data_IF_615696504026
#
_entry.id   IF_615696504026
#
_cell.length_a   1.000
_cell.length_b   1.000
_cell.length_c   1.000
_cell.angle_alpha   90.00
_cell.angle_beta   90.00
_cell.angle_gamma   90.00
#
_symmetry.space_group_name_H-M   'P 1'
#
loop_
_entity.id
_entity.type
_entity.pdbx_description
1 polymer ?
#
# COMPACT_ATOMS: atom_id res chain seq x y z
N UNK A 1 -27.87 -22.32 12.95
CA UNK A 1 -27.50 -21.17 12.61
C UNK A 1 -26.56 -20.48 13.21
N UNK A 2 -25.26 -20.47 12.39
CA UNK A 2 -24.32 -19.65 13.12
C UNK A 2 -23.69 -18.63 11.93
N UNK A 3 -23.65 -17.70 11.50
CA UNK A 3 -23.19 -16.63 10.75
C UNK A 3 -21.66 -16.99 10.61
N UNK A 4 -20.77 -16.94 9.93
CA UNK A 4 -19.66 -17.19 9.26
C UNK A 4 -19.01 -15.52 8.95
N UNK A 5 -18.73 -14.56 9.96
CA UNK A 5 -18.08 -13.72 9.17
C UNK A 5 -16.76 -14.02 8.55
N UNK A 6 -16.91 -13.66 7.03
CA UNK A 6 -15.76 -14.34 6.63
C UNK A 6 -15.14 -12.76 6.05
N UNK A 7 -13.89 -12.06 6.41
CA UNK A 7 -13.17 -10.74 5.76
C UNK A 7 -13.39 -10.56 4.89
N UNK A 8 -13.52 -9.45 4.41
CA UNK A 8 -13.93 -9.62 2.73
C UNK A 8 -12.16 -8.68 2.80
N UNK A 9 -11.62 -8.34 3.12
CA UNK A 9 -10.36 -7.39 2.89
C UNK A 9 -9.22 -7.75 2.10
N UNK A 10 -9.21 -8.91 1.92
CA UNK A 10 -7.76 -9.31 1.03
C UNK A 10 -7.99 -9.43 -0.37
N UNK A 11 -9.27 -9.28 -1.09
CA UNK A 11 -9.74 -9.46 -2.09
C UNK A 11 -9.59 -8.85 -3.56
N UNK A 12 -8.81 -7.56 -3.38
CA UNK A 12 -9.01 -6.62 -4.50
C UNK A 12 -7.85 -6.71 -5.20
N UNK A 13 -6.34 -7.50 -4.44
CA UNK A 13 -5.11 -6.87 -5.73
C UNK A 13 -4.66 -8.17 -5.98
N UNK A 14 -5.62 -9.72 -6.08
CA UNK A 14 -5.16 -10.96 -6.50
C UNK A 14 -5.52 -11.79 -7.54
N UNK A 15 -6.37 -11.06 -8.39
CA UNK A 15 -7.15 -11.44 -9.75
C UNK A 15 -5.97 -11.46 -11.08
N UNK A 16 -5.18 -10.68 -10.76
CA UNK A 16 -3.97 -10.70 -12.07
C UNK A 16 -2.56 -11.73 -11.67
N UNK A 17 -2.32 -11.62 -10.28
CA UNK A 17 -1.52 -12.53 -9.35
C UNK A 17 -2.13 -14.43 -9.85
N UNK A 18 -2.94 -14.67 -10.28
CA UNK A 18 -3.10 -16.10 -10.38
C UNK A 18 -2.61 -16.55 -11.65
N UNK A 19 -2.75 -15.43 -12.44
CA UNK A 19 -2.63 -15.69 -13.90
C UNK A 19 -0.72 -15.82 -14.18
N UNK A 20 -0.32 -14.98 -13.84
CA UNK A 20 1.01 -14.35 -14.26
C UNK A 20 2.01 -16.11 -13.49
N UNK A 21 1.19 -16.26 -12.34
CA UNK A 21 2.14 -17.85 -11.87
C UNK A 21 1.50 -19.23 -12.72
N UNK A 22 0.63 -18.82 -13.23
CA UNK A 22 -0.46 -20.33 -13.96
C UNK A 22 0.34 -21.13 -14.91
N UNK A 23 1.37 -19.79 -15.57
CA UNK A 23 2.39 -20.48 -16.84
C UNK A 23 3.63 -20.84 -16.22
N UNK A 24 3.54 -20.56 -14.72
CA UNK A 24 5.37 -21.31 -14.43
C UNK A 24 4.51 -23.12 -13.79
N UNK A 25 3.13 -23.17 -13.81
CA UNK A 25 2.68 -24.77 -13.35
C UNK A 25 1.96 -25.20 -14.65
N UNK A 26 1.95 -24.81 -15.34
CA UNK A 26 1.11 -25.48 -16.51
C UNK A 26 2.14 -26.64 -17.53
N UNK A 27 3.57 -26.62 -17.43
CA UNK A 27 4.26 -27.18 -18.29
C UNK A 27 4.45 -28.48 -16.83
N UNK A 28 4.28 -28.23 -15.58
CA UNK A 28 4.85 -29.48 -14.82
C UNK A 28 3.40 -30.41 -14.36
N UNK A 29 2.54 -29.54 -14.07
CA UNK A 29 1.11 -30.05 -13.59
C UNK A 29 -0.13 -29.31 -14.18
N UNK A 30 -0.60 -29.87 -15.86
CA UNK A 30 -1.77 -29.34 -16.30
C UNK A 30 -3.07 -28.98 -15.78
N UNK A 31 -3.25 -30.06 -14.60
CA UNK A 31 -4.56 -30.36 -14.06
C UNK A 31 -3.86 -29.48 -12.95
N UNK A 32 -3.37 -28.84 -12.04
CA UNK A 32 -3.50 -28.06 -11.26
C UNK A 32 -3.54 -26.74 -12.03
N UNK A 33 -2.86 -26.30 -13.11
CA UNK A 33 -3.39 -24.99 -13.92
C UNK A 33 -4.30 -24.80 -13.76
N UNK A 34 -5.02 -25.90 -14.73
CA UNK A 34 -7.09 -25.29 -14.85
C UNK A 34 -7.38 -25.55 -13.58
N UNK A 35 -7.07 -26.33 -12.42
CA UNK A 35 -7.98 -25.54 -11.25
C UNK A 35 -7.38 -24.22 -10.67
N UNK A 36 -6.46 -23.69 -11.13
CA UNK A 36 -5.96 -22.15 -10.77
C UNK A 36 -7.00 -21.55 -11.60
N UNK A 37 -6.80 -21.86 -13.04
CA UNK A 37 -7.63 -20.48 -13.70
C UNK A 37 -9.08 -20.93 -13.38
N UNK A 38 -9.62 -21.93 -13.13
CA UNK A 38 -11.05 -22.28 -12.89
C UNK A 38 -11.45 -21.05 -11.40
N UNK A 39 -10.17 -21.43 -9.98
CA UNK A 39 -10.68 -20.69 -9.19
C UNK A 39 -10.54 -19.01 -9.47
N UNK A 40 -9.57 -18.60 -10.56
CA UNK A 40 -9.55 -17.41 -10.59
C UNK A 40 -10.67 -16.41 -11.95
N UNK A 41 -11.41 -17.56 -12.10
CA UNK A 41 -12.84 -17.36 -12.67
C UNK A 41 -14.09 -17.10 -12.04
N UNK A 42 -14.25 -18.34 -11.00
CA UNK A 42 -15.21 -17.98 -9.85
C UNK A 42 -14.78 -16.30 -9.04
N UNK A 43 -13.35 -16.39 -8.77
CA UNK A 43 -13.49 -14.95 -8.01
C UNK A 43 -13.54 -14.13 -8.86
N UNK A 44 -13.17 -13.60 -10.23
CA UNK A 44 -13.42 -12.80 -10.97
C UNK A 44 -15.20 -12.95 -10.97
N UNK A 45 -15.99 -13.75 -11.17
CA UNK A 45 -17.59 -13.89 -11.48
C UNK A 45 -17.98 -13.18 -10.07
N UNK A 46 -17.40 -13.58 -8.97
CA UNK A 46 -17.80 -12.92 -7.44
C UNK A 46 -17.25 -11.34 -7.44
N UNK A 47 -16.22 -11.09 -8.00
CA UNK A 47 -15.99 -9.37 -7.99
C UNK A 47 -16.72 -8.41 -8.32
N UNK A 48 -17.31 -8.94 -9.76
CA UNK A 48 -18.04 -8.36 -10.68
C UNK A 48 -19.08 -9.68 -11.41
N UNK A 49 -20.77 -9.61 -10.65
CA UNK A 49 -20.83 -10.23 -11.01
C UNK A 49 -21.78 -10.02 -12.31
N UNK A 50 -22.24 -8.39 -12.45
CA UNK A 50 -22.96 -8.02 -13.68
C UNK A 50 -21.86 -7.88 -15.00
N UNK A 51 -21.05 -7.77 -14.89
CA UNK A 51 -19.82 -7.79 -15.85
C UNK A 51 -19.93 -6.77 -17.25
N UNK A 52 -20.35 -5.44 -16.27
CA UNK A 52 -20.70 -4.14 -17.03
C UNK A 52 -19.86 -3.78 -18.02
N UNK A 53 -18.45 -3.60 -17.50
CA UNK A 53 -16.83 -2.97 -18.13
C UNK A 53 -16.68 -4.61 -18.97
N UNK A 54 -16.62 -3.32 -20.50
CA UNK A 54 -16.27 -4.22 -22.03
C UNK A 54 -15.09 -5.23 -21.33
N UNK A 55 -13.78 -4.51 -21.05
CA UNK A 55 -12.80 -5.61 -20.71
C UNK A 55 -12.95 -6.84 -19.61
N UNK A 56 -13.66 -6.36 -18.66
CA UNK A 56 -14.02 -7.36 -18.22
C UNK A 56 -15.07 -8.78 -18.33
N UNK A 57 -15.67 -7.90 -19.07
CA UNK A 57 -16.32 -9.38 -19.77
C UNK A 57 -16.00 -10.19 -20.93
N UNK A 58 -14.80 -9.23 -21.60
CA UNK A 58 -13.86 -9.91 -23.09
C UNK A 58 -13.14 -11.16 -21.93
N UNK A 59 -12.95 -10.48 -21.01
CA UNK A 59 -11.91 -11.88 -19.83
C UNK A 59 -12.30 -13.01 -19.55
N UNK A 60 -13.56 -12.62 -18.74
CA UNK A 60 -14.63 -13.89 -18.47
C UNK A 60 -14.52 -14.75 -19.43
N UNK A 61 -15.76 -14.27 -20.73
CA UNK A 61 -15.63 -14.78 -21.98
C UNK A 61 -14.65 -15.75 -22.83
N UNK A 62 -13.37 -15.17 -22.18
CA UNK A 62 -11.86 -15.51 -23.32
C UNK A 62 -11.71 -16.82 -22.31
N UNK A 63 -11.47 -16.96 -20.80
CA UNK A 63 -11.25 -17.59 -19.79
C UNK A 63 -12.17 -18.69 -19.66
N UNK A 64 -13.28 -18.54 -20.04
CA UNK A 64 -14.84 -19.87 -20.00
C UNK A 64 -14.57 -20.69 -21.22
N UNK A 65 -13.90 -19.90 -22.40
CA UNK A 65 -13.75 -20.64 -23.38
C UNK A 65 -12.31 -21.45 -23.32
N UNK A 66 -11.27 -20.93 -22.97
CA UNK A 66 -10.13 -21.71 -22.21
C UNK A 66 -10.32 -23.04 -21.33
N UNK A 67 -10.87 -22.12 -20.31
CA UNK A 67 -11.70 -23.53 -19.02
C UNK A 67 -12.50 -25.13 -19.80
N UNK A 68 -13.36 -24.65 -20.48
CA UNK A 68 -14.41 -25.50 -21.62
C UNK A 68 -13.07 -26.58 -22.50
N UNK A 69 -12.06 -26.05 -22.92
CA UNK A 69 -11.45 -26.89 -23.88
C UNK A 69 -10.31 -27.51 -22.79
N UNK A 70 -9.78 -27.12 -22.18
CA UNK A 70 -8.87 -27.69 -20.80
C UNK A 70 -9.71 -28.34 -19.82
N UNK A 71 -11.17 -28.94 -19.92
CA UNK A 71 -11.40 -28.87 -18.98
C UNK A 71 -11.09 -31.09 -19.40
N UNK A 72 -11.72 -31.45 -20.02
CA UNK A 72 -11.21 -32.58 -20.60
C UNK A 72 -9.64 -33.22 -21.05
N UNK A 73 -9.02 -32.05 -21.56
CA UNK A 73 -7.34 -32.58 -22.01
C UNK A 73 -6.97 -32.57 -20.80
N UNK A 74 -6.92 -31.78 -19.69
CA UNK A 74 -6.15 -31.80 -18.60
C UNK A 74 -6.62 -32.70 -17.57
N UNK A 75 -7.76 -33.63 -17.76
CA UNK A 75 -8.49 -34.74 -16.62
C UNK A 75 -7.69 -36.07 -16.88
N UNK A 76 -6.78 -36.37 -18.14
CA UNK A 76 -5.78 -37.30 -18.86
C UNK A 76 -4.86 -37.29 -17.79
N UNK A 77 -4.04 -35.74 -17.23
CA UNK A 77 -2.74 -35.63 -16.74
C UNK A 77 -3.21 -35.50 -14.90
N UNK A 78 -4.21 -35.95 -14.82
CA UNK A 78 -4.40 -36.50 -12.99
C UNK A 78 -4.26 -37.38 -12.96
N UNK A 79 -3.12 -37.10 -11.51
CA UNK A 79 -2.45 -38.20 -10.73
C UNK A 79 -3.30 -38.56 -10.08
N UNK A 80 -4.31 -37.50 -8.99
CA UNK A 80 -4.60 -37.81 -7.96
C UNK A 80 -6.68 -38.30 -7.97
N UNK A 81 -7.13 -38.98 -7.33
CA UNK A 81 -8.51 -38.97 -7.61
C UNK A 81 -9.48 -38.05 -7.68
N UNK A 82 -9.04 -36.45 -6.85
CA UNK A 82 -10.29 -35.59 -6.93
C UNK A 82 -9.08 -34.36 -7.11
N UNK A 83 -9.68 -33.31 -7.65
CA UNK A 83 -8.57 -32.15 -8.03
C UNK A 83 -8.72 -31.25 -6.49
N UNK A 84 -9.25 -31.01 -5.28
CA UNK A 84 -8.82 -31.28 -4.18
C UNK A 84 -7.45 -31.44 -3.82
N UNK A 85 -7.08 -32.99 -3.90
CA UNK A 85 -5.93 -34.08 -3.47
C UNK A 85 -5.03 -33.75 -4.06
N UNK A 86 -5.38 -33.37 -6.19
CA UNK A 86 -4.22 -32.60 -7.13
C UNK A 86 -3.28 -31.65 -6.39
N UNK A 87 -4.14 -30.23 -5.96
CA UNK A 87 -3.99 -29.28 -5.63
C UNK A 87 -3.06 -29.29 -4.36
N UNK A 88 -3.50 -30.20 -3.26
CA UNK A 88 -3.17 -30.30 -1.99
C UNK A 88 -1.52 -30.61 -1.98
N UNK A 89 -1.53 -32.27 -3.28
CA UNK A 89 -0.18 -32.78 -3.51
C UNK A 89 0.69 -32.03 -4.33
N UNK A 90 -0.01 -31.10 -5.01
CA UNK A 90 0.83 -30.25 -5.54
C UNK A 90 1.52 -29.14 -4.88
N UNK A 91 1.10 -28.79 -4.26
CA UNK A 91 1.29 -27.41 -3.18
C UNK A 91 2.35 -28.07 -2.07
N UNK A 92 2.42 -28.96 -1.74
CA UNK A 92 3.45 -30.01 -0.71
C UNK A 92 4.82 -30.08 -1.55
N UNK A 93 4.70 -30.69 -2.41
CA UNK A 93 5.62 -31.07 -3.28
C UNK A 93 6.42 -29.27 -3.87
N UNK A 94 5.49 -28.42 -3.84
CA UNK A 94 6.25 -27.09 -4.54
C UNK A 94 6.85 -26.75 -3.30
N UNK A 95 6.13 -26.45 -2.00
CA UNK A 95 6.98 -26.14 -0.83
C UNK A 95 8.41 -26.88 -0.62
N UNK A 96 8.35 -28.15 -1.35
CA UNK A 96 9.52 -29.07 -0.68
C UNK A 96 10.63 -28.75 -1.63
N UNK A 97 10.33 -28.70 -2.57
CA UNK A 97 11.16 -28.78 -4.22
C UNK A 97 11.60 -27.58 -4.54
N UNK A 98 11.04 -26.35 -4.39
CA UNK A 98 11.12 -25.21 -4.82
C UNK A 98 11.39 -24.30 -3.81
N UNK A 99 10.33 -24.02 -2.82
CA UNK A 99 10.57 -22.84 -1.64
C UNK A 99 12.09 -23.64 -0.44
N UNK A 100 11.54 -24.60 0.06
CA UNK A 100 12.89 -25.49 0.52
C UNK A 100 14.28 -25.49 -0.17
N UNK A 101 14.39 -26.00 -0.69
CA UNK A 101 15.72 -25.87 -1.48
C UNK A 101 16.26 -24.83 -2.07
N UNK A 102 15.51 -23.26 -3.05
CA UNK A 102 15.86 -22.07 -2.91
C UNK A 102 16.43 -21.24 -1.26
N UNK A 103 15.32 -21.81 -0.68
CA UNK A 103 15.84 -21.20 0.69
C UNK A 103 17.31 -21.29 1.56
N UNK A 104 17.49 -23.18 1.22
CA UNK A 104 18.87 -23.66 1.55
C UNK A 104 20.30 -22.95 0.87
N UNK A 105 19.45 -22.64 -0.37
CA UNK A 105 20.64 -22.18 -1.07
C UNK A 105 21.03 -20.68 -0.69
N UNK A 106 21.55 -20.20 -0.06
CA UNK A 106 21.92 -18.79 0.12
C UNK A 106 22.35 -17.64 -0.94
N UNK A 107 22.12 -18.74 -2.16
CA UNK A 107 23.02 -17.58 -3.85
C UNK A 107 22.29 -17.74 -4.77
N UNK A 108 20.51 -18.18 -4.21
CA UNK A 108 19.29 -17.83 -5.74
C UNK A 108 19.43 -16.44 -5.44
N UNK A 109 19.07 -16.45 -6.98
CA UNK A 109 18.50 -15.23 -7.16
C UNK A 109 17.36 -14.67 -6.77
N UNK A 110 17.40 -13.26 -5.83
CA UNK A 110 16.22 -12.63 -5.15
C UNK A 110 14.89 -12.60 -6.03
N UNK A 111 14.91 -12.54 -7.52
CA UNK A 111 13.44 -12.23 -7.81
C UNK A 111 13.11 -13.05 -8.36
N UNK A 112 13.99 -14.77 -8.17
CA UNK A 112 13.24 -16.10 -8.50
C UNK A 112 12.58 -16.61 -7.04
N UNK A 113 13.77 -16.37 -6.30
CA UNK A 113 12.80 -16.77 -4.68
C UNK A 113 11.67 -16.10 -4.63
N UNK A 114 11.67 -14.64 -4.47
CA UNK A 114 10.34 -13.83 -4.80
C UNK A 114 8.84 -14.85 -5.85
N UNK A 115 9.59 -14.62 -6.94
CA UNK A 115 8.16 -15.50 -7.81
C UNK A 115 8.25 -16.94 -7.10
N UNK A 116 8.96 -17.43 -6.56
CA UNK A 116 8.87 -18.70 -6.01
C UNK A 116 7.73 -18.62 -5.06
N UNK A 117 8.00 -17.62 -4.01
CA UNK A 117 6.88 -17.58 -2.50
C UNK A 117 5.77 -16.84 -3.22
N UNK A 118 5.59 -16.31 -3.94
CA UNK A 118 4.73 -15.49 -4.69
C UNK A 118 3.49 -16.65 -5.36
N UNK A 119 4.70 -17.31 -5.82
CA UNK A 119 3.57 -18.69 -6.74
C UNK A 119 3.18 -19.31 -5.40
N UNK A 120 3.54 -19.49 -4.20
CA UNK A 120 3.27 -20.80 -3.10
C UNK A 120 2.09 -20.24 -2.87
N UNK A 121 2.01 -19.40 -2.17
CA UNK A 121 1.23 -18.03 -1.57
C UNK A 121 -0.14 -18.57 -2.65
N UNK A 122 -0.19 -17.85 -3.84
CA UNK A 122 -1.22 -18.38 -4.74
C UNK A 122 -1.60 -19.89 -4.83
N UNK A 123 -0.91 -20.79 -4.45
CA UNK A 123 -1.27 -22.08 -4.83
C UNK A 123 -1.77 -22.71 -3.41
N UNK A 124 -1.49 -22.25 -2.48
CA UNK A 124 -2.32 -21.99 -1.02
C UNK A 124 -3.91 -21.48 -1.15
N UNK A 125 -3.59 -20.24 -1.63
CA UNK A 125 -5.44 -19.47 -2.05
C UNK A 125 -5.87 -20.40 -2.44
N UNK A 126 -5.70 -20.99 -3.87
CA UNK A 126 -6.50 -22.17 -4.62
C UNK A 126 -6.62 -23.19 -3.93
N UNK A 127 -5.83 -23.68 -2.66
CA UNK A 127 -6.06 -24.95 -1.75
C UNK A 127 -7.14 -24.70 -1.12
N UNK A 128 -7.32 -23.34 -0.44
CA UNK A 128 -8.05 -22.97 0.38
C UNK A 128 -9.56 -22.71 -0.10
N UNK A 129 -9.69 -22.30 -1.52
CA UNK A 129 -10.96 -21.76 -2.51
C UNK A 129 -11.30 -23.24 -2.90
N UNK A 130 -10.85 -24.64 -3.03
CA UNK A 130 -10.92 -25.64 -3.65
C UNK A 130 -11.51 -26.55 -2.23
N UNK A 131 -10.46 -26.84 -1.02
CA UNK A 131 -10.82 -27.59 -0.34
C UNK A 131 -11.67 -26.88 0.94
N UNK A 132 -12.56 -28.20 1.06
CA UNK A 132 -13.33 -27.50 2.78
C UNK A 132 -12.33 -27.80 4.10
N UNK A 133 -11.63 -28.51 4.20
CA UNK A 133 -10.60 -28.64 5.05
C UNK A 133 -8.97 -28.72 4.92
N UNK A 134 -8.36 -28.02 5.59
CA UNK A 134 -6.95 -27.68 5.53
C UNK A 134 -6.18 -28.46 6.36
N UNK A 135 -4.99 -29.38 6.65
CA UNK A 135 -4.45 -29.59 7.59
C UNK A 135 -3.58 -28.39 8.25
N UNK A 136 -3.26 -29.18 9.67
CA UNK A 136 -3.09 -27.79 10.34
C UNK A 136 -1.51 -27.41 9.97
N UNK A 137 -0.38 -28.61 9.14
CA UNK A 137 0.55 -28.79 9.11
C UNK A 137 0.93 -27.59 7.74
N UNK A 138 -0.37 -28.27 6.85
CA UNK A 138 -0.28 -26.73 5.36
C UNK A 138 -0.39 -25.31 6.01
N UNK A 139 -1.75 -25.19 6.79
CA UNK A 139 -1.66 -23.79 7.67
C UNK A 139 -0.29 -23.31 7.82
N UNK A 140 0.75 -24.12 8.69
CA UNK A 140 1.77 -23.54 9.30
C UNK A 140 2.83 -23.12 8.06
N UNK A 141 2.82 -24.59 7.48
CA UNK A 141 3.80 -24.08 6.04
C UNK A 141 3.29 -23.05 4.75
N UNK A 142 2.28 -22.36 5.15
CA UNK A 142 1.39 -21.40 4.69
C UNK A 142 1.66 -20.07 4.82
N UNK A 143 1.60 -19.94 6.51
CA UNK A 143 2.13 -19.10 6.95
C UNK A 143 3.64 -19.03 7.31
N UNK A 144 4.46 -20.01 6.94
CA UNK A 144 5.68 -19.64 6.97
C UNK A 144 6.05 -19.05 5.20
N UNK A 145 5.53 -19.41 4.31
CA UNK A 145 5.03 -19.12 3.24
C UNK A 145 5.54 -17.63 3.01
N UNK A 146 3.85 -17.27 3.69
CA UNK A 146 4.02 -15.99 3.22
C UNK A 146 4.58 -15.02 4.52
N UNK A 147 4.85 -15.18 5.19
CA UNK A 147 5.77 -13.96 6.09
C UNK A 147 7.26 -14.20 5.29
N UNK A 148 7.81 -15.32 4.63
CA UNK A 148 8.77 -15.42 3.45
C UNK A 148 8.26 -14.34 2.35
N UNK A 149 7.51 -14.47 1.69
CA UNK A 149 6.67 -13.50 0.57
C UNK A 149 7.34 -12.61 0.46
N UNK A 150 6.37 -11.93 1.97
CA UNK A 150 6.57 -10.45 2.43
C UNK A 150 8.54 -9.83 2.80
N UNK A 151 9.24 -11.03 2.43
CA UNK A 151 10.82 -10.17 1.90
C UNK A 151 11.14 -10.23 0.96
N UNK A 152 10.46 -10.86 -0.02
CA UNK A 152 11.00 -10.96 -1.37
C UNK A 152 10.39 -10.00 -2.20
N UNK A 153 9.64 -9.25 -1.75
CA UNK A 153 8.76 -7.99 -2.31
C UNK A 153 9.31 -7.44 -3.69
N UNK A 154 9.10 -7.71 -4.93
CA UNK A 154 9.51 -7.27 -6.04
C UNK A 154 10.37 -5.80 -5.92
N UNK A 155 10.20 -4.91 -5.27
CA UNK A 155 10.06 -3.30 -5.67
C UNK A 155 10.84 -2.62 -4.62
N UNK A 156 11.33 -3.04 -3.23
CA UNK A 156 11.98 -3.04 -2.29
C UNK A 156 12.98 -3.28 -2.01
N UNK A 157 13.98 -2.39 -1.58
CA UNK A 157 15.01 -2.89 -1.62
C UNK A 157 15.91 -3.08 -0.18
N UNK A 158 15.31 -2.38 0.93
CA UNK A 158 15.47 -3.19 2.34
C UNK A 158 14.66 -3.86 2.78
N UNK A 159 14.90 -5.13 3.10
CA UNK A 159 14.22 -5.75 3.82
C UNK A 159 13.94 -6.22 5.46
N UNK A 160 13.00 -5.37 5.86
CA UNK A 160 12.81 -4.68 6.96
C UNK A 160 12.06 -5.83 7.99
N UNK A 161 11.89 -6.85 7.18
CA UNK A 161 11.32 -7.94 8.37
C UNK A 161 12.96 -8.95 8.96
N UNK A 162 12.56 -10.00 9.88
CA UNK A 162 12.79 -10.34 10.95
C UNK A 162 14.31 -11.31 9.75
N UNK A 163 13.77 -11.63 9.03
CA UNK A 163 14.69 -12.68 8.44
C UNK A 163 15.47 -11.64 7.30
N UNK A 164 15.67 -10.74 7.02
CA UNK A 164 16.28 -9.60 6.39
C UNK A 164 17.37 -8.71 7.10
N UNK A 165 17.55 -8.91 8.51
CA UNK A 165 18.26 -7.98 9.53
C UNK A 165 19.65 -9.12 8.93
N UNK A 166 19.90 -9.76 8.26
CA UNK A 166 21.40 -10.67 7.90
C UNK A 166 21.82 -9.66 6.75
N UNK A 167 21.15 -9.31 5.66
CA UNK A 167 21.57 -8.41 4.61
C UNK A 167 22.43 -7.29 4.78
N UNK A 168 23.56 -7.38 3.68
CA UNK A 168 24.34 -6.72 3.77
C UNK A 168 23.85 -4.29 4.16
N UNK A 169 23.12 -4.48 3.17
CA UNK A 169 22.40 -3.46 3.51
C UNK A 169 22.30 -2.79 4.90
N UNK A 170 21.37 -3.75 5.65
CA UNK A 170 21.21 -3.89 6.65
C UNK A 170 22.44 -3.41 8.11
N UNK A 171 23.22 -3.66 7.59
CA UNK A 171 24.26 -3.74 8.71
C UNK A 171 25.18 -2.31 8.52
N UNK A 172 24.56 -1.48 7.78
CA UNK A 172 25.14 0.21 7.46
C UNK A 172 24.57 0.80 8.53
N UNK A 173 24.78 1.74 9.31
CA UNK A 173 25.17 2.50 10.59
C UNK A 173 24.24 3.31 10.61
N UNK A 174 24.13 4.00 8.93
CA UNK A 174 22.87 5.25 8.96
C UNK A 174 21.59 4.87 8.49
N UNK A 175 21.75 3.32 8.21
CA UNK A 175 20.10 2.46 7.94
C UNK A 175 19.62 1.96 8.95
N UNK A 176 20.47 1.23 10.23
CA UNK A 176 20.24 0.97 11.62
C UNK A 176 19.75 2.40 12.21
N UNK A 177 20.55 3.83 12.15
CA UNK A 177 19.94 4.38 12.48
C UNK A 177 18.67 5.38 12.24
N UNK A 178 18.55 5.30 11.06
CA UNK A 178 17.20 5.88 9.91
C UNK A 178 16.07 4.92 10.79
N UNK A 179 16.11 3.28 10.31
CA UNK A 179 15.20 2.14 10.85
C UNK A 179 14.93 1.98 12.69
N UNK A 180 15.72 2.51 13.50
CA UNK A 180 15.00 2.62 14.65
C UNK A 180 14.81 3.68 14.71
N UNK A 181 14.93 4.89 14.72
CA UNK A 181 14.00 6.37 14.61
C UNK A 181 12.94 6.22 13.93
N UNK A 182 12.98 5.41 12.80
CA UNK A 182 11.30 5.09 12.18
C UNK A 182 10.33 4.42 13.18
N UNK A 183 11.14 3.35 13.60
CA UNK A 183 10.61 2.35 14.40
C UNK A 183 9.86 2.81 16.23
N UNK A 184 10.48 4.27 16.08
CA UNK A 184 10.03 4.59 17.79
C UNK A 184 8.51 5.50 17.63
N UNK A 185 7.96 3.94 18.31
CA UNK A 185 6.25 4.32 18.33
C UNK A 185 5.93 4.98 19.57
N UNK A 186 6.96 5.12 20.30
CA UNK A 186 6.66 5.39 21.79
C UNK A 186 5.63 6.83 22.60
N UNK A 187 4.45 6.70 22.89
CA UNK A 187 3.44 7.89 23.38
C UNK A 187 2.06 7.72 22.23
N UNK A 188 2.00 6.76 21.03
CA UNK A 188 1.27 6.80 19.83
C UNK A 188 0.53 5.95 20.63
N UNK A 189 -0.91 6.24 20.29
CA UNK A 189 -2.39 5.71 20.74
C UNK A 189 -2.65 4.98 19.24
N UNK A 190 -3.16 3.84 19.27
CA UNK A 190 -3.09 2.91 18.25
C UNK A 190 -4.51 2.36 18.29
N UNK A 191 -5.49 2.17 17.06
CA UNK A 191 -6.82 1.99 16.92
C UNK A 191 -6.69 0.51 17.42
N UNK A 192 -7.99 0.14 18.13
CA UNK A 192 -8.11 -1.18 19.09
C UNK A 192 -8.29 -2.44 18.41
N UNK A 193 -8.27 -2.08 17.10
CA UNK A 193 -8.43 -3.25 16.03
C UNK A 193 -7.43 -3.20 15.03
N UNK A 194 -6.60 -2.72 14.95
CA UNK A 194 -5.21 -2.53 14.11
C UNK A 194 -4.37 -3.54 14.52
N UNK A 195 -3.88 -4.79 13.39
CA UNK A 195 -3.15 -5.60 13.21
C UNK A 195 -2.22 -6.03 14.40
N UNK A 196 -3.40 -6.56 15.19
CA UNK A 196 -3.10 -6.52 17.17
C UNK A 196 -1.88 -7.38 17.36
N UNK A 197 -1.72 -8.39 16.58
CA UNK A 197 -0.96 -9.17 16.61
C UNK A 197 0.58 -8.91 16.31
N UNK A 198 0.71 -8.28 15.27
CA UNK A 198 1.79 -7.15 14.81
C UNK A 198 2.18 -6.13 15.80
N UNK A 199 1.11 -5.45 16.75
CA UNK A 199 1.54 -4.90 17.40
C UNK A 199 1.96 -5.39 19.09
N UNK A 200 1.65 -6.20 19.54
CA UNK A 200 2.01 -7.11 20.46
C UNK A 200 3.71 -7.63 20.21
N UNK A 201 4.21 -7.89 18.93
CA UNK A 201 5.46 -8.25 18.42
C UNK A 201 6.54 -6.87 18.56
N UNK A 202 5.63 -5.74 18.70
CA UNK A 202 6.57 -4.70 18.32
C UNK A 202 7.18 -4.37 16.51
N UNK A 203 6.55 -5.04 15.93
CA UNK A 203 6.80 -4.89 14.66
C UNK A 203 6.22 -3.70 13.65
N UNK A 204 5.39 -2.71 14.64
CA UNK A 204 4.80 -2.01 14.17
C UNK A 204 5.31 -0.33 13.80
N UNK A 205 5.98 0.55 13.20
CA UNK A 205 6.37 1.85 12.81
C UNK A 205 5.70 2.75 12.78
N UNK A 206 6.15 4.34 12.78
CA UNK A 206 5.57 5.22 12.61
C UNK A 206 4.88 5.37 11.34
N UNK A 207 5.08 5.04 10.45
CA UNK A 207 4.70 4.47 9.04
C UNK A 207 3.14 4.04 9.11
N UNK A 208 3.65 2.85 9.77
CA UNK A 208 2.13 1.89 10.10
C UNK A 208 0.83 2.68 10.79
N UNK A 209 1.79 3.30 11.72
CA UNK A 209 1.17 4.38 12.59
C UNK A 209 0.27 5.66 11.23
N UNK A 210 0.61 6.06 10.62
CA UNK A 210 0.20 6.84 9.56
C UNK A 210 -1.43 6.30 9.22
N UNK A 211 -0.92 4.96 8.29
CA UNK A 211 -1.59 3.76 7.73
C UNK A 211 -2.65 3.99 8.40
N UNK A 212 -2.85 3.08 9.65
CA UNK A 212 -3.70 3.20 10.80
C UNK A 212 -4.64 4.55 10.73
N UNK A 213 -3.99 5.79 10.79
CA UNK A 213 -4.68 6.85 11.25
C UNK A 213 -5.06 7.36 10.56
N UNK A 214 -5.03 7.53 8.88
CA UNK A 214 -5.53 8.08 7.88
C UNK A 214 -5.72 7.07 6.58
N UNK A 215 -5.79 6.01 7.00
CA UNK A 215 -6.54 5.18 5.86
C UNK A 215 -5.42 5.03 4.63
N UNK A 216 -4.12 5.31 4.63
CA UNK A 216 -3.62 4.92 3.76
C UNK A 216 -3.17 3.67 2.93
N UNK A 217 -2.95 3.39 1.81
CA UNK A 217 -2.90 2.06 1.57
C UNK A 217 -1.25 1.07 1.76
N UNK A 218 -1.50 -0.27 2.29
CA UNK A 218 -0.29 -0.41 2.43
C UNK A 218 1.08 -0.71 1.52
N UNK A 219 0.67 -0.74 0.37
CA UNK A 219 1.72 -1.01 -0.41
C UNK A 219 2.36 0.28 -0.77
N UNK A 220 1.51 1.33 -0.84
CA UNK A 220 1.93 3.16 -0.63
C UNK A 220 3.24 3.56 0.73
N UNK A 221 2.20 2.77 1.54
CA UNK A 221 3.12 2.74 2.91
C UNK A 221 4.45 2.15 3.09
N UNK A 222 4.53 1.26 2.51
CA UNK A 222 5.90 0.30 1.82
C UNK A 222 7.35 0.95 1.24
N UNK A 223 6.18 1.39 0.01
CA UNK A 223 7.12 2.03 -1.01
C UNK A 223 7.91 3.54 -0.13
N UNK A 224 6.57 4.38 0.53
CA UNK A 224 7.25 5.74 1.08
C UNK A 224 8.39 5.35 1.97
N UNK A 225 8.02 4.19 3.42
CA UNK A 225 8.65 3.45 4.33
C UNK A 225 10.23 3.93 3.72
N UNK A 226 10.67 2.84 2.70
CA UNK A 226 11.59 2.47 2.28
C UNK A 226 12.22 4.02 1.44
N UNK A 227 11.66 4.54 0.61
CA UNK A 227 12.12 5.54 0.69
C UNK A 227 12.17 7.10 1.56
N UNK A 228 11.87 7.06 2.78
CA UNK A 228 12.09 7.85 4.09
C UNK A 228 13.21 7.71 4.35
N UNK A 229 13.53 6.49 4.93
CA UNK A 229 14.98 6.04 5.35
C UNK A 229 16.03 5.89 4.42
N UNK A 230 15.66 5.66 3.41
CA UNK A 230 17.01 6.06 2.40
C UNK A 230 17.08 7.39 2.01
N UNK A 231 16.50 8.33 2.26
CA UNK A 231 16.92 9.73 2.01
C UNK A 231 16.93 10.06 3.64
N UNK A 232 16.80 9.56 4.37
CA UNK A 232 17.11 9.68 5.63
C UNK A 232 18.93 9.59 6.18
N UNK A 233 19.28 8.17 5.98
CA UNK A 233 20.45 7.64 6.05
C UNK A 233 21.30 8.30 5.06
N UNK A 234 20.77 8.48 3.75
CA UNK A 234 21.60 9.31 2.93
C UNK A 234 22.07 10.74 2.90
N UNK A 235 21.36 11.88 3.95
CA UNK A 235 21.91 12.98 3.98
C UNK A 235 22.98 12.75 5.52
N UNK A 236 22.32 11.29 6.27
CA UNK A 236 22.77 11.38 7.43
C UNK A 236 23.89 11.23 7.44
N UNK A 237 24.74 10.19 6.55
CA UNK A 237 26.11 9.51 6.54
C UNK A 237 27.02 11.09 5.57
N UNK A 238 26.10 12.00 4.80
CA UNK A 238 27.02 13.13 4.39
C UNK A 238 26.87 14.27 5.48
N UNK A 239 26.66 14.23 6.49
CA UNK A 239 26.33 15.42 7.43
C UNK A 239 28.04 15.75 8.21
N UNK A 240 28.32 16.84 8.01
CA UNK A 240 29.44 17.58 8.42
C UNK A 240 29.66 18.59 9.21
N UNK A 241 30.10 18.38 10.39
CA UNK A 241 31.05 17.27 10.68
C UNK A 241 30.10 15.68 11.40
N UNK A 242 30.75 14.82 10.42
CA UNK A 242 30.40 13.49 10.89
C UNK A 242 29.56 13.11 12.10
N UNK A 243 28.31 12.27 12.27
CA UNK A 243 27.56 11.97 13.31
C UNK A 243 28.62 11.30 14.34
N UNK A 244 28.72 11.18 15.31
CA UNK A 244 29.31 10.39 16.30
C UNK A 244 28.15 10.05 17.62
N UNK A 245 27.83 8.76 17.42
CA UNK A 245 27.94 7.95 16.62
C UNK A 245 27.28 7.93 16.07
N UNK A 246 27.67 6.85 14.51
CA UNK A 246 26.62 6.85 13.14
C UNK A 246 25.57 5.88 13.22
N UNK A 247 25.68 5.10 14.40
CA UNK A 247 24.41 4.27 14.28
C UNK A 247 22.75 4.92 15.15
N UNK A 248 23.19 6.28 15.72
CA UNK A 248 22.12 7.09 16.44
C UNK A 248 21.89 8.42 15.04
N UNK A 249 20.68 8.23 14.83
CA UNK A 249 20.39 9.44 14.18
C UNK A 249 20.54 11.20 14.06
N UNK A 250 21.12 11.23 13.99
CA UNK A 250 21.22 13.32 13.63
C UNK A 250 19.90 13.73 13.40
N UNK A 251 19.70 14.92 14.45
CA UNK A 251 18.55 15.91 14.34
C UNK A 251 18.97 16.75 12.92
N UNK A 252 19.93 17.00 13.01
CA UNK A 252 20.45 17.85 11.30
C UNK A 252 19.99 16.88 10.13
N UNK A 253 20.19 15.49 10.50
CA UNK A 253 19.66 15.43 8.75
C UNK A 253 18.21 14.97 8.66
N UNK A 254 17.44 15.36 9.67
CA UNK A 254 16.01 14.81 9.61
C UNK A 254 15.55 16.69 9.40
N UNK A 255 16.40 17.67 10.01
CA UNK A 255 15.72 19.26 9.34
C UNK A 255 16.05 19.35 8.10
N UNK A 256 17.67 18.68 7.86
CA UNK A 256 17.74 19.28 6.18
C UNK A 256 16.65 18.23 4.94
N UNK A 257 16.60 16.84 5.72
CA UNK A 257 15.20 16.32 4.49
C UNK A 257 13.63 17.16 4.80
N UNK A 258 13.63 17.41 5.75
CA UNK A 258 12.00 18.19 6.26
C UNK A 258 12.44 19.48 5.60
N UNK A 259 13.61 20.28 5.67
CA UNK A 259 13.46 21.49 5.09
C UNK A 259 13.23 21.63 3.69
N UNK A 260 13.89 20.50 2.79
CA UNK A 260 13.87 20.38 1.27
C UNK A 260 12.04 19.47 1.19
N UNK A 261 11.56 18.90 1.94
CA UNK A 261 10.49 18.15 1.09
C UNK A 261 9.39 19.44 1.45
N UNK A 262 9.31 20.46 3.16
CA UNK A 262 8.19 21.30 3.08
C UNK A 262 8.70 22.74 2.68
N UNK A 263 9.79 23.00 1.58
CA UNK A 263 10.14 23.86 0.97
C UNK A 263 8.75 24.59 0.05
N UNK A 264 8.30 24.13 -0.65
CA UNK A 264 7.13 24.66 -1.16
C UNK A 264 6.23 24.42 -0.29
N UNK A 265 5.34 23.84 0.27
CA UNK A 265 4.58 24.29 1.08
C UNK A 265 4.54 25.18 2.51
N UNK A 266 5.49 25.50 3.07
CA UNK A 266 6.18 26.91 3.70
C UNK A 266 5.73 28.48 2.88
N UNK A 267 6.59 28.40 1.31
CA UNK A 267 6.14 28.67 0.80
C UNK A 267 4.47 29.46 0.16
N UNK A 268 3.94 28.18 0.20
CA UNK A 268 2.22 28.71 -0.23
C UNK A 268 2.20 29.03 1.18
N UNK A 269 2.36 29.00 2.53
CA UNK A 269 1.80 29.13 3.67
C UNK A 269 2.06 30.62 3.68
N UNK A 270 2.96 30.90 3.53
CA UNK A 270 4.25 32.12 3.36
C UNK A 270 3.07 33.33 2.44
N UNK A 271 2.64 32.91 1.11
CA UNK A 271 2.08 33.38 0.28
C UNK A 271 0.38 33.80 0.39
N UNK A 272 -0.29 32.83 1.22
CA UNK A 272 -1.24 33.07 1.63
C UNK A 272 -1.63 34.20 2.99
N UNK A 273 -0.56 33.91 3.60
CA UNK A 273 -0.63 34.77 4.78
C UNK A 273 -0.54 33.71 6.35
N UNK A 274 -0.74 32.37 6.22
CA UNK A 274 -1.16 31.40 7.28
C UNK A 274 -0.17 30.95 7.52
N UNK A 275 -0.31 30.54 9.47
CA UNK A 275 0.60 29.69 9.62
C UNK A 275 0.78 28.68 9.25
N UNK A 276 2.11 27.79 9.31
CA UNK A 276 2.33 26.19 8.48
C UNK A 276 1.74 25.09 10.08
N UNK A 277 1.23 24.42 9.58
CA UNK A 277 0.66 23.04 10.61
C UNK A 277 1.58 22.13 11.10
N UNK A 278 2.67 22.89 10.79
CA UNK A 278 3.70 22.03 11.57
C UNK A 278 3.80 22.33 12.67
N UNK A 279 4.28 21.27 13.84
CA UNK A 279 4.25 21.96 15.29
C UNK A 279 4.90 21.28 15.95
N UNK A 280 5.97 21.59 16.15
CA UNK A 280 7.05 20.64 16.95
C UNK A 280 7.79 21.04 18.36
N UNK A 281 7.30 19.25 19.35
CA UNK A 281 7.48 19.47 20.86
C UNK A 281 9.21 20.11 21.22
N UNK A 282 9.36 20.57 22.25
CA UNK A 282 10.74 20.51 23.04
C UNK A 282 11.20 19.82 23.28
N UNK A 283 11.11 18.54 23.58
CA UNK A 283 11.89 17.19 23.29
C UNK A 283 12.40 16.79 22.32
N UNK A 284 14.03 16.39 23.10
CA UNK A 284 14.31 15.98 21.24
C UNK A 284 14.48 14.96 20.89
N UNK A 285 13.67 13.40 21.67
CA UNK A 285 13.07 12.22 21.16
C UNK A 285 11.56 12.37 20.31
N UNK A 286 10.75 13.05 20.87
CA UNK A 286 9.64 13.73 20.53
C UNK A 286 9.61 14.57 19.25
N UNK A 287 10.51 15.20 19.07
CA UNK A 287 10.66 16.23 17.90
C UNK A 287 11.05 15.43 16.78
N UNK A 288 12.09 14.29 16.89
CA UNK A 288 12.37 13.61 15.78
C UNK A 288 11.44 12.65 15.41
N UNK A 289 10.83 12.20 16.13
CA UNK A 289 9.26 11.06 16.35
C UNK A 289 8.83 12.33 14.70
N UNK A 290 8.56 13.35 15.65
CA UNK A 290 7.39 14.26 15.10
C UNK A 290 7.88 15.01 13.92
N UNK A 291 9.03 15.09 13.27
CA UNK A 291 9.51 15.51 12.16
C UNK A 291 9.46 13.96 11.29
N UNK A 292 9.93 13.44 11.68
CA UNK A 292 9.25 11.66 10.78
C UNK A 292 7.77 11.54 10.55
N UNK A 293 6.90 11.75 11.68
CA UNK A 293 5.65 11.59 11.18
C UNK A 293 4.94 12.78 10.09
N UNK A 294 5.62 13.77 10.12
CA UNK A 294 5.24 14.90 9.21
C UNK A 294 5.62 14.56 7.51
N UNK A 295 6.69 14.04 7.88
CA UNK A 295 7.46 13.62 6.26
C UNK A 295 6.90 12.77 5.61
N UNK A 296 6.56 11.54 6.69
CA UNK A 296 6.38 10.44 6.16
C UNK A 296 4.38 10.58 5.72
N UNK A 297 3.84 11.64 6.09
CA UNK A 297 2.18 12.00 5.85
C UNK A 297 2.53 13.05 4.79
N UNK A 298 3.65 13.73 4.31
CA UNK A 298 3.55 14.12 3.22
C UNK A 298 3.98 13.58 2.08
N UNK A 299 5.26 12.66 2.48
CA UNK A 299 5.27 11.36 1.25
C UNK A 299 4.54 10.23 1.27
N UNK A 300 3.16 9.64 1.92
CA UNK A 300 2.08 9.30 1.47
C UNK A 300 1.02 10.35 1.05
N UNK A 301 0.71 11.19 1.50
CA UNK A 301 -0.18 12.16 0.21
C UNK A 301 0.57 12.13 -1.01
N UNK A 302 1.58 12.57 -1.17
CA UNK A 302 2.35 12.12 -2.02
C UNK A 302 2.28 11.25 -2.90
N UNK A 303 2.72 10.13 -2.56
CA UNK A 303 2.18 8.96 -3.00
C UNK A 303 0.65 8.28 -3.62
N UNK A 304 -0.20 8.75 -2.76
CA UNK A 304 -1.07 8.35 -3.29
C UNK A 304 -1.93 9.70 -3.56
N UNK A 305 -1.58 11.04 -4.04
CA UNK A 305 -2.38 11.66 -4.84
C UNK A 305 -2.49 11.72 -6.37
N UNK A 306 -2.05 10.80 -6.89
CA UNK A 306 -2.36 10.60 -8.46
C UNK A 306 -2.15 11.74 -9.46
N UNK A 307 -2.82 11.98 -9.95
CA UNK A 307 -3.17 13.33 -10.97
C UNK A 307 -3.24 14.60 -9.94
N UNK A 308 -3.72 14.47 -9.02
CA UNK A 308 -3.77 15.65 -7.81
C UNK A 308 -2.53 16.31 -7.92
N UNK A 309 -1.45 15.50 -7.55
CA UNK A 309 -0.35 15.71 -7.82
C UNK A 309 0.83 16.82 -8.90
N UNK A 310 -0.30 17.20 -10.21
CA UNK A 310 0.23 18.38 -10.69
C UNK A 310 -0.82 19.75 -10.23
N UNK A 311 -0.95 19.41 -9.26
CA UNK A 311 -1.89 20.26 -8.40
C UNK A 311 -1.21 21.01 -7.12
N UNK A 312 0.30 21.72 -7.20
CA UNK A 312 0.63 21.57 -6.29
C UNK A 312 -0.02 22.26 -4.95
N UNK A 313 -0.11 23.41 -5.04
CA UNK A 313 -1.42 23.97 -3.88
C UNK A 313 -1.82 23.41 -3.64
N UNK A 314 -2.94 22.02 -4.33
CA UNK A 314 -3.89 21.75 -3.83
C UNK A 314 -3.14 20.33 -2.74
N UNK A 315 -1.91 19.99 -3.35
CA UNK A 315 -1.07 19.11 -2.17
C UNK A 315 -0.80 19.74 -0.94
N UNK A 316 -0.31 21.00 -1.15
CA UNK A 316 -0.20 22.08 0.20
C UNK A 316 -1.17 22.22 0.82
N UNK A 317 -2.36 21.85 0.48
CA UNK A 317 -3.96 22.43 1.14
C UNK A 317 -4.21 21.15 1.53
N UNK A 318 -4.22 19.67 1.48
CA UNK A 318 -4.31 18.77 1.63
C UNK A 318 -3.80 18.44 2.97
N UNK A 319 -1.51 18.55 2.61
CA UNK A 319 -1.02 18.25 3.44
C UNK A 319 -1.35 19.27 4.69
N UNK A 320 -1.92 20.76 4.69
CA UNK A 320 -1.82 21.80 5.40
C UNK A 320 -2.89 21.30 6.67
N UNK A 321 -4.06 20.43 6.26
CA UNK A 321 -5.22 20.10 7.02
C UNK A 321 -4.80 18.70 7.44
N UNK A 322 -4.21 18.04 6.70
CA UNK A 322 -3.97 16.63 7.95
C UNK A 322 -2.48 16.50 8.71
N UNK A 323 -1.88 17.81 8.01
CA UNK A 323 -0.63 17.88 9.09
C UNK A 323 -1.48 18.68 11.06
N UNK A 324 -2.56 19.11 10.47
CA UNK A 324 -3.31 19.57 11.75
C UNK A 324 -3.99 18.66 12.26
N UNK A 325 -4.53 17.63 11.70
CA UNK A 325 -5.05 16.29 12.21
C UNK A 325 -4.64 15.89 12.97
N UNK A 326 -3.31 15.73 12.04
CA UNK A 326 -2.24 15.16 12.96
C UNK A 326 -1.70 15.34 14.34
N UNK A 327 -1.30 16.67 14.70
CA UNK A 327 -0.96 17.54 15.91
C UNK A 327 -2.49 17.26 16.41
N UNK A 328 -3.68 17.07 16.10
CA UNK A 328 -4.89 17.19 16.77
C UNK A 328 -5.11 15.91 17.52
N UNK A 329 -4.29 14.51 17.06
CA UNK A 329 -4.65 13.29 17.06
C UNK A 329 -3.22 13.12 18.17
N UNK A 330 -2.12 13.36 18.00
CA UNK A 330 -1.19 13.41 18.94
C UNK A 330 -1.49 13.93 20.24
N UNK A 331 -1.92 15.53 19.93
CA UNK A 331 -2.35 15.82 21.13
C UNK A 331 -3.61 15.14 22.14
N UNK A 332 -4.49 14.46 21.46
CA UNK A 332 -5.35 14.05 22.28
C UNK A 332 -6.57 14.96 22.09
N UNK A 333 -6.67 15.39 21.25
CA UNK A 333 -7.85 16.70 20.79
C UNK A 333 -9.15 16.17 19.97
N UNK A 334 -8.53 15.03 18.98
CA UNK A 334 -9.31 14.66 17.89
C UNK A 334 -9.32 13.65 17.50
N UNK A 335 -10.69 12.73 17.88
CA UNK A 335 -10.55 11.29 17.88
C UNK A 335 -10.64 11.33 16.49
N UNK A 336 -10.18 9.68 16.27
CA UNK A 336 -10.26 8.91 14.98
C UNK A 336 -10.98 9.01 13.77
N UNK A 337 -10.87 10.04 13.01
CA UNK A 337 -11.86 10.28 11.84
C UNK A 337 -11.98 8.78 10.54
N UNK A 338 -10.21 8.06 10.30
CA UNK A 338 -10.80 7.04 9.70
C UNK A 338 -10.24 5.81 10.05
N UNK A 339 -10.83 5.38 11.21
CA UNK A 339 -10.64 4.33 11.90
C UNK A 339 -10.68 3.23 11.64
N UNK A 340 -9.82 1.88 10.66
CA UNK A 340 -10.13 1.05 10.14
C UNK A 340 -10.77 0.62 8.81
N UNK A 341 -10.85 1.89 7.59
CA UNK A 341 -11.22 1.68 6.68
C UNK A 341 -10.07 1.23 5.56
N UNK A 342 -9.74 0.86 5.19
CA UNK A 342 -8.87 0.38 4.20
C UNK A 342 -8.77 1.84 3.18
N UNK A 343 -7.95 2.07 2.50
CA UNK A 343 -8.01 3.25 1.84
C UNK A 343 -8.99 4.36 1.97
N UNK A 344 -9.12 4.87 3.21
CA UNK A 344 -10.06 5.63 3.45
C UNK A 344 -9.34 7.32 2.77
N UNK A 345 -7.97 7.58 3.13
CA UNK A 345 -7.28 8.39 2.22
C UNK A 345 -8.23 8.85 0.76
N UNK A 346 -7.44 7.62 0.09
CA UNK A 346 -8.06 7.28 -1.56
C UNK A 346 -9.29 8.06 -1.79
N UNK A 347 -10.56 7.29 -0.75
CA UNK A 347 -12.01 7.44 -0.96
C UNK A 347 -12.86 8.91 -0.16
N UNK A 348 -11.73 9.19 1.00
CA UNK A 348 -12.47 10.39 1.53
C UNK A 348 -11.51 11.80 1.12
N UNK A 349 -10.30 11.22 1.02
CA UNK A 349 -9.98 12.95 0.43
C UNK A 349 -9.56 13.07 -1.18
N UNK A 350 -8.34 11.75 -1.93
CA UNK A 350 -8.43 12.32 -3.53
C UNK A 350 -9.78 12.13 -4.45
N UNK A 351 -10.36 10.85 -4.25
CA UNK A 351 -11.54 10.52 -4.82
C UNK A 351 -12.36 11.61 -5.16
N UNK A 352 -13.09 12.61 -4.05
CA UNK A 352 -13.74 13.86 -4.30
C UNK A 352 -13.18 15.28 -5.45
N UNK A 353 -12.03 15.27 -4.95
CA UNK A 353 -11.25 16.04 -6.10
C UNK A 353 -11.15 15.64 -7.20
N UNK A 354 -10.86 14.70 -7.57
CA UNK A 354 -10.63 13.39 -8.49
C UNK A 354 -12.02 13.51 -9.76
N UNK A 355 -12.97 13.54 -9.09
CA UNK A 355 -14.53 13.53 -9.48
C UNK A 355 -14.47 15.06 -10.19
N UNK A 356 -14.06 16.16 -9.77
CA UNK A 356 -14.31 17.62 -10.38
C UNK A 356 -13.44 17.61 -11.04
N UNK A 357 -12.11 17.03 -11.41
CA UNK A 357 -11.38 17.10 -12.30
C UNK A 357 -12.02 16.40 -13.28
N UNK A 358 -12.12 15.20 -12.94
CA UNK A 358 -12.86 14.45 -14.65
C UNK A 358 -14.03 14.77 -14.67
N UNK A 359 -15.06 15.36 -14.18
CA UNK A 359 -16.36 16.52 -14.56
C UNK A 359 -15.70 18.05 -15.79
N UNK A 360 -14.89 18.64 -14.97
CA UNK A 360 -13.98 19.36 -15.61
C UNK A 360 -13.61 19.06 -17.07
N UNK A 361 -12.52 17.97 -17.21
CA UNK A 361 -12.49 17.42 -18.24
C UNK A 361 -13.07 16.88 -19.18
N UNK A 362 -14.68 16.54 -18.80
CA UNK A 362 -15.24 15.67 -20.05
C UNK A 362 -15.95 16.96 -20.70
N UNK A 363 -15.83 18.54 -19.80
CA UNK A 363 -16.87 19.05 -20.65
C UNK A 363 -15.94 19.70 -21.41
N UNK A 364 -14.45 19.27 -21.94
CA UNK A 364 -13.38 19.60 -22.92
C UNK A 364 -13.56 19.17 -24.17
N UNK A 365 -15.09 17.84 -24.54
CA UNK A 365 -15.11 17.00 -25.68
C UNK A 365 -13.98 16.57 -26.25
N UNK A 366 -12.56 16.00 -25.79
CA UNK A 366 -11.18 15.67 -26.23
C UNK A 366 -10.63 16.92 -26.69
N UNK A 367 -10.96 17.91 -26.46
CA UNK A 367 -10.32 19.02 -27.05
C UNK A 367 -10.89 19.74 -27.99
N UNK A 368 -12.34 19.66 -28.51
CA UNK A 368 -13.45 20.27 -29.35
C UNK A 368 -13.98 21.39 -28.77
N UNK A 369 -13.61 21.68 -27.55
CA UNK A 369 -14.38 22.86 -26.79
C UNK A 369 -13.32 23.72 -26.71
N UNK A 370 -13.59 25.11 -26.92
CA UNK A 370 -12.62 26.62 -26.60
C UNK A 370 -12.21 26.34 -25.30
N UNK A 371 -10.76 26.94 -24.96
CA UNK A 371 -10.90 26.12 -23.18
C UNK A 371 -11.16 27.47 -22.32
N UNK A 372 -12.04 28.84 -22.41
CA UNK A 372 -12.56 29.31 -22.01
C UNK A 372 -14.14 28.75 -21.28
N UNK A 373 -14.22 27.38 -22.09
CA UNK A 373 -15.21 26.76 -21.48
C UNK A 373 -15.22 25.77 -20.15
N UNK A 374 -14.03 25.23 -19.91
CA UNK A 374 -13.67 23.80 -19.00
C UNK A 374 -12.17 24.99 -18.44
N UNK A 375 -12.40 23.81 -17.12
CA UNK A 375 -11.03 24.00 -16.24
C UNK A 375 -9.98 23.04 -16.33
N UNK A 376 -8.72 23.63 -16.90
CA UNK A 376 -7.91 22.10 -16.67
C UNK A 376 -7.04 22.41 -15.22
N UNK A 377 -6.08 21.71 -15.07
CA UNK A 377 -5.57 21.33 -13.95
C UNK A 377 -4.74 22.85 -13.43
N UNK A 378 -4.32 23.33 -13.93
CA UNK A 378 -3.77 24.91 -13.61
C UNK A 378 -5.05 25.63 -13.12
N UNK A 379 -6.02 25.51 -13.83
CA UNK A 379 -7.01 26.54 -13.35
C UNK A 379 -7.67 25.95 -12.27
N UNK A 380 -7.76 24.85 -11.74
CA UNK A 380 -8.45 24.00 -10.85
C UNK A 380 -7.18 24.31 -9.52
N UNK A 381 -6.10 24.35 -9.91
CA UNK A 381 -5.28 24.61 -8.89
C UNK A 381 -5.13 26.35 -8.32
N UNK A 382 -5.37 27.08 -9.32
CA UNK A 382 -5.50 28.45 -8.94
C UNK A 382 -6.69 28.68 -7.59
N UNK A 383 -7.56 27.78 -7.37
CA UNK A 383 -8.59 28.12 -6.45
C UNK A 383 -7.34 28.15 -5.08
N UNK A 384 -6.81 27.25 -4.74
CA UNK A 384 -5.57 26.93 -3.75
C UNK A 384 -4.15 28.33 -3.54
N UNK A 385 -4.46 29.39 -4.41
CA UNK A 385 -3.68 30.50 -4.00
C UNK A 385 -4.83 31.54 -3.77
N UNK A 386 -6.33 31.13 -3.04
CA UNK A 386 -6.83 32.18 -1.74
C UNK A 386 -6.99 31.22 -0.60
N UNK A 387 -7.39 32.36 0.04
CA UNK A 387 -7.77 31.78 1.30
C UNK A 387 -9.02 31.11 1.52
N UNK A 388 -10.15 31.54 0.64
CA UNK A 388 -11.02 30.90 -0.09
C UNK A 388 -11.10 29.17 0.12
N UNK A 389 -10.04 28.76 -0.28
CA UNK A 389 -10.16 27.47 -0.30
C UNK A 389 -9.99 26.78 1.09
N UNK A 390 -9.94 27.01 2.33
CA UNK A 390 -10.49 26.48 3.34
C UNK A 390 -12.09 26.87 3.68
N UNK A 391 -12.65 27.11 2.69
CA UNK A 391 -14.17 26.95 2.80
C UNK A 391 -14.27 25.57 2.55
N UNK A 392 -13.68 25.14 2.27
CA UNK A 392 -13.97 23.71 2.03
C UNK A 392 -13.83 22.62 3.10
N UNK A 393 -14.42 22.78 3.79
CA UNK A 393 -14.32 22.14 5.50
C UNK A 393 -13.63 20.73 4.95
N UNK A 394 -12.73 20.90 6.02
CA UNK A 394 -11.58 18.97 5.91
C UNK A 394 -12.27 18.13 5.94
N UNK A 395 -11.42 16.85 5.50
CA UNK A 395 -11.71 16.42 3.98
C UNK A 395 -13.45 16.24 3.88
N UNK A 396 -13.13 16.46 2.36
CA UNK A 396 -14.18 17.17 1.59
C UNK A 396 -15.54 16.16 1.77
N UNK A 397 -16.51 16.36 3.01
CA UNK A 397 -17.36 15.69 3.08
C UNK A 397 -18.43 16.00 2.03
N UNK A 398 -18.73 14.35 0.96
CA UNK A 398 -19.39 14.10 0.23
C UNK A 398 -20.40 14.29 0.93
N UNK A 399 -21.21 15.20 1.59
CA UNK A 399 -22.42 15.15 2.09
C UNK A 399 -23.78 15.69 1.06
N UNK A 400 -24.30 14.72 0.21
CA UNK A 400 -25.28 14.74 -0.41
C UNK A 400 -26.13 15.78 -0.42
N UNK A 401 -26.09 16.55 0.25
CA UNK A 401 -26.71 17.78 -0.40
C UNK A 401 -26.07 18.62 -1.34
N UNK A 402 -27.20 19.23 -1.79
CA UNK A 402 -27.08 20.27 -2.68
C UNK A 402 -26.43 21.49 -1.67
N UNK A 403 -25.34 21.38 -2.05
CA UNK A 403 -24.54 23.20 -1.70
C UNK A 403 -24.75 23.50 -3.08
N UNK A 404 -25.59 24.94 -3.40
CA UNK A 404 -25.56 26.04 -4.73
C UNK A 404 -24.11 26.83 -4.18
N UNK A 405 -23.21 25.87 -4.57
CA UNK A 405 -21.89 26.80 -4.72
C UNK A 405 -21.54 26.98 -6.07
N UNK A 406 -22.39 27.84 -7.07
CA UNK A 406 -22.32 28.19 -7.80
C UNK A 406 -20.73 29.07 -8.22
N UNK A 407 -19.70 28.15 -8.30
CA UNK A 407 -18.18 28.25 -8.83
C UNK A 407 -17.19 27.65 -7.96
N UNK A 408 -17.12 26.27 -8.68
CA UNK A 408 -15.31 25.92 -8.86
C UNK A 408 -15.49 25.60 -10.12
#
# INVERSE_FOLDING_TARGET
MASRQHDPEASTSSGPRVFDNEVVVEPERPRVAFICRLYAFEKAHRLDPKSIGRGVRQFKTGLSQRLERDRVSTLAYRVKKTDEREIESFYRQYCEHYVRALDKGEQSDRDKLGKTYQTAGVLYEVLRGVSKTVSPELIAAAEDVHEKETFYTPYNILPLGAAGASQCIMHLDEVKASVDAVGYTCGLRWPSSFEQRRQELGELDLLDWLRAMFGFQEESVKNQREHLLLIIADVHIRLEPRPEPLNKLDGRALDAVMNKLFKNYKTWCKFLGIKHSVRLPEGQQEMQQRKILYMGLYLLIWGEGANVRFMPECLCYIFHNMANELDGLLTGIISIVYEGEDEAFLRKVITPIYRVIDKESQKSKNGKVPHSAWCNYDDLNEYFWSADCFSLDGPMRDDGGTSNSTRI
#
